data_IF_405108824892
#
_entry.id   IF_405108824892
#
_cell.length_a   1.000
_cell.length_b   1.000
_cell.length_c   1.000
_cell.angle_alpha   90.00
_cell.angle_beta   90.00
_cell.angle_gamma   90.00
#
_symmetry.space_group_name_H-M   'P 1'
#
loop_
_entity.id
_entity.type
_entity.pdbx_description
1 polymer ?
#
# COMPACT_ATOMS: atom_id res chain seq x y z
N UNK A 1 5.18 15.90 -8.21
CA UNK A 1 5.56 15.22 -8.65
C UNK A 1 5.19 15.52 -10.09
N UNK A 2 6.34 15.00 -11.08
CA UNK A 2 6.14 15.41 -12.85
C UNK A 2 5.27 14.18 -13.34
N UNK A 3 4.33 14.18 -13.90
CA UNK A 3 3.79 12.98 -14.63
C UNK A 3 4.49 13.68 -16.20
N UNK A 4 4.71 12.06 -16.78
CA UNK A 4 5.58 12.63 -18.02
C UNK A 4 4.34 11.98 -19.23
N UNK A 5 3.89 12.27 -19.83
CA UNK A 5 3.61 11.95 -21.49
C UNK A 5 4.95 11.57 -22.11
N UNK A 6 5.10 10.57 -22.72
CA UNK A 6 5.73 9.73 -23.81
C UNK A 6 5.17 10.19 -24.97
N UNK A 7 5.93 10.23 -26.29
CA UNK A 7 5.92 10.47 -27.40
C UNK A 7 6.67 9.84 -28.46
N UNK A 8 6.33 8.65 -28.95
CA UNK A 8 6.90 7.48 -29.31
C UNK A 8 7.61 7.96 -30.90
N UNK A 9 8.57 7.91 -31.31
CA UNK A 9 9.01 8.13 -32.84
C UNK A 9 9.29 9.40 -33.57
N UNK A 10 9.29 10.42 -32.15
CA UNK A 10 9.44 11.99 -32.59
C UNK A 10 11.12 12.29 -32.49
N UNK A 11 11.09 12.59 -34.10
CA UNK A 11 12.49 12.70 -34.35
C UNK A 11 12.83 14.00 -35.55
N UNK A 12 12.74 15.00 -35.54
CA UNK A 12 12.60 16.09 -36.09
C UNK A 12 13.84 16.63 -36.07
N UNK A 13 13.79 18.55 -36.23
CA UNK A 13 14.70 19.08 -36.26
C UNK A 13 13.88 20.84 -35.92
N UNK A 14 14.76 21.72 -35.45
CA UNK A 14 14.53 23.07 -35.40
C UNK A 14 13.61 23.18 -36.14
N UNK A 15 12.51 23.99 -36.51
CA UNK A 15 12.24 24.92 -37.69
C UNK A 15 13.18 26.79 -37.63
N UNK A 16 13.28 26.83 -36.15
CA UNK A 16 13.88 28.33 -36.03
C UNK A 16 14.70 28.22 -34.67
N UNK A 17 15.67 29.05 -34.81
CA UNK A 17 16.91 29.28 -33.68
C UNK A 17 15.67 29.71 -32.03
N UNK A 18 16.39 29.20 -31.42
CA UNK A 18 15.89 29.24 -29.77
C UNK A 18 16.99 29.84 -29.26
N UNK A 19 16.55 30.95 -27.69
CA UNK A 19 17.68 31.04 -27.13
C UNK A 19 17.43 30.61 -25.53
N UNK A 20 18.00 30.14 -24.58
CA UNK A 20 18.42 29.42 -23.10
C UNK A 20 17.00 30.15 -22.49
N UNK A 21 16.18 31.42 -23.17
CA UNK A 21 15.32 31.93 -22.39
C UNK A 21 13.72 31.68 -23.05
N UNK A 22 13.80 31.05 -24.08
CA UNK A 22 12.55 30.50 -24.82
C UNK A 22 11.57 29.97 -24.42
N UNK A 23 10.54 30.17 -24.45
CA UNK A 23 9.43 29.84 -24.16
C UNK A 23 8.23 28.97 -24.73
N UNK A 24 8.97 28.81 -26.27
CA UNK A 24 8.37 28.49 -27.09
C UNK A 24 9.68 27.85 -28.18
N UNK A 25 9.43 26.95 -29.04
CA UNK A 25 10.09 26.31 -29.85
C UNK A 25 9.07 25.55 -31.16
N UNK A 26 9.29 25.53 -32.50
CA UNK A 26 8.61 25.19 -33.19
C UNK A 26 9.56 24.22 -34.30
N UNK A 27 8.64 23.06 -34.17
CA UNK A 27 9.40 22.20 -35.15
C UNK A 27 9.31 21.83 -36.30
N UNK A 28 10.00 21.30 -37.03
CA UNK A 28 10.28 21.21 -38.49
C UNK A 28 8.89 20.52 -39.33
N UNK A 29 8.47 19.06 -37.88
CA UNK A 29 7.43 18.44 -38.54
C UNK A 29 6.71 18.21 -36.95
N UNK A 30 5.04 17.71 -37.37
CA UNK A 30 4.45 17.46 -36.25
C UNK A 30 4.61 15.94 -36.09
N UNK A 31 5.19 15.52 -36.79
CA UNK A 31 5.03 13.85 -37.35
C UNK A 31 5.03 13.58 -36.58
N UNK A 32 3.66 11.94 -35.54
CA UNK A 32 4.08 11.52 -34.26
C UNK A 32 3.84 12.54 -33.22
N UNK A 33 3.73 13.82 -33.05
CA UNK A 33 3.73 14.68 -31.69
C UNK A 33 2.01 14.16 -31.61
N UNK A 34 1.98 14.44 -29.87
CA UNK A 34 0.37 14.44 -29.45
C UNK A 34 -0.48 15.72 -30.05
N UNK A 35 -1.75 14.81 -30.23
CA UNK A 35 -2.74 16.45 -30.42
C UNK A 35 -2.71 17.22 -29.45
N UNK A 36 -2.14 17.10 -28.02
CA UNK A 36 -2.65 17.87 -26.81
C UNK A 36 -1.49 17.30 -25.77
N UNK A 37 -1.01 18.14 -24.71
CA UNK A 37 -0.70 17.58 -23.22
C UNK A 37 -1.54 17.83 -22.47
N UNK A 38 -2.05 16.57 -21.90
CA UNK A 38 -2.97 17.45 -20.40
C UNK A 38 -2.34 17.86 -19.77
N UNK A 39 -3.34 18.61 -18.88
CA UNK A 39 -2.82 19.34 -17.34
C UNK A 39 -1.90 18.43 -16.54
N UNK A 40 -0.95 19.15 -16.05
CA UNK A 40 -0.45 18.43 -15.10
C UNK A 40 0.95 17.83 -15.52
N UNK A 41 0.58 17.10 -16.85
CA UNK A 41 1.68 16.86 -17.44
C UNK A 41 2.72 16.87 -18.23
N UNK A 42 3.65 16.71 -19.17
CA UNK A 42 4.90 17.31 -19.52
C UNK A 42 5.30 16.28 -20.69
N UNK A 43 5.38 16.86 -22.08
CA UNK A 43 6.33 16.51 -22.79
C UNK A 43 7.06 16.30 -22.52
N UNK A 44 8.58 15.54 -22.77
CA UNK A 44 10.19 15.71 -22.91
C UNK A 44 10.17 15.41 -24.24
N UNK A 45 11.24 16.46 -24.78
CA UNK A 45 12.11 16.57 -25.86
C UNK A 45 13.70 16.63 -25.66
N UNK A 46 14.39 15.68 -26.07
CA UNK A 46 15.88 16.06 -26.10
C UNK A 46 16.46 16.95 -27.74
N UNK A 47 17.17 17.80 -27.25
CA UNK A 47 17.93 18.91 -28.10
C UNK A 47 19.52 18.63 -28.45
N UNK A 48 19.60 18.05 -29.58
CA UNK A 48 21.20 18.16 -29.58
C UNK A 48 21.61 18.98 -30.84
N UNK A 49 22.91 19.18 -30.54
CA UNK A 49 23.19 19.95 -31.77
C UNK A 49 23.93 18.98 -33.19
N UNK A 50 23.01 19.67 -34.40
CA UNK A 50 23.53 19.20 -35.65
C UNK A 50 24.59 19.27 -35.90
N UNK A 51 26.05 19.58 -35.22
CA UNK A 51 27.48 20.66 -35.93
C UNK A 51 28.61 19.40 -35.41
N UNK A 52 28.77 19.16 -33.98
CA UNK A 52 28.77 18.51 -32.92
C UNK A 52 28.29 17.33 -32.77
N UNK A 53 27.37 17.44 -31.91
CA UNK A 53 26.43 16.40 -31.49
C UNK A 53 26.94 16.25 -29.87
N UNK A 54 27.64 16.63 -29.64
CA UNK A 54 28.46 16.90 -28.04
C UNK A 54 27.51 17.50 -27.01
N UNK A 55 26.73 18.21 -27.94
CA UNK A 55 25.96 19.27 -26.46
C UNK A 55 24.19 18.77 -26.86
N UNK A 56 23.89 18.50 -25.37
CA UNK A 56 22.43 18.08 -24.98
C UNK A 56 21.71 18.65 -24.12
N UNK A 57 20.45 18.87 -24.30
CA UNK A 57 19.88 19.94 -23.45
C UNK A 57 18.45 18.69 -22.90
N UNK A 58 17.81 18.29 -21.85
CA UNK A 58 16.51 17.91 -22.16
C UNK A 58 15.19 18.88 -22.00
N UNK A 59 14.24 18.99 -22.53
CA UNK A 59 12.78 20.24 -22.20
C UNK A 59 11.88 19.64 -21.88
N UNK A 60 11.12 20.21 -21.26
CA UNK A 60 9.44 19.80 -20.90
C UNK A 60 8.66 20.99 -21.14
N UNK A 61 8.02 20.10 -22.28
CA UNK A 61 6.66 21.08 -23.21
C UNK A 61 5.54 21.12 -22.18
N UNK A 62 4.87 21.90 -21.65
CA UNK A 62 3.50 21.55 -21.06
C UNK A 62 1.48 22.20 -22.04
N UNK A 63 2.40 22.62 -23.28
CA UNK A 63 1.27 22.61 -24.13
C UNK A 63 2.11 22.32 -25.73
N UNK A 64 0.92 21.85 -26.53
CA UNK A 64 1.29 21.41 -27.98
C UNK A 64 0.17 22.35 -28.97
N UNK A 65 0.72 22.64 -30.05
CA UNK A 65 -0.57 22.43 -31.12
C UNK A 65 0.29 22.62 -32.29
N UNK A 66 -0.17 21.71 -33.30
CA UNK A 66 0.80 21.57 -34.13
C UNK A 66 2.36 21.24 -34.84
N UNK A 67 3.01 21.77 -34.98
CA UNK A 67 4.47 21.47 -34.82
C UNK A 67 5.36 22.43 -33.59
N UNK A 68 4.34 23.78 -32.72
CA UNK A 68 4.80 24.20 -31.89
C UNK A 68 4.51 23.86 -30.49
N UNK A 69 6.07 24.16 -29.64
CA UNK A 69 6.00 23.66 -28.61
C UNK A 69 5.50 24.61 -27.54
N UNK A 70 5.17 24.72 -26.60
CA UNK A 70 5.12 25.97 -25.37
C UNK A 70 4.74 26.00 -24.11
N UNK A 71 5.04 27.11 -23.49
CA UNK A 71 5.18 26.66 -22.27
C UNK A 71 6.66 25.58 -21.59
N UNK A 72 7.59 26.01 -22.45
CA UNK A 72 8.93 25.36 -22.21
C UNK A 72 9.73 25.84 -20.90
N UNK A 73 9.85 24.22 -20.46
CA UNK A 73 10.82 24.16 -19.07
C UNK A 73 12.13 23.73 -20.02
N UNK A 74 13.26 24.62 -19.74
CA UNK A 74 14.73 24.51 -20.53
C UNK A 74 15.46 23.81 -19.23
N UNK A 75 16.67 23.70 -19.42
CA UNK A 75 17.73 22.63 -18.48
C UNK A 75 17.07 21.86 -17.04
N UNK A 76 16.23 20.78 -17.82
CA UNK A 76 15.89 19.72 -17.14
C UNK A 76 16.90 18.75 -16.94
N UNK A 77 16.69 17.74 -15.89
CA UNK A 77 17.61 16.82 -15.41
C UNK A 77 18.81 17.10 -15.53
N UNK A 78 19.18 17.96 -15.04
CA UNK A 78 20.57 18.42 -14.58
C UNK A 78 21.23 18.56 -16.03
N UNK A 79 20.64 18.88 -17.24
CA UNK A 79 20.91 19.36 -18.43
C UNK A 79 21.50 21.15 -18.50
N UNK A 80 21.81 21.43 -18.86
CA UNK A 80 21.71 23.54 -19.45
C UNK A 80 21.31 23.80 -20.34
N UNK A 81 20.45 25.16 -20.26
CA UNK A 81 19.73 25.77 -20.99
C UNK A 81 20.70 26.36 -22.52
N UNK A 82 21.01 25.78 -23.61
CA UNK A 82 21.45 26.47 -24.33
C UNK A 82 21.46 27.85 -25.66
N UNK A 83 21.58 28.07 -26.74
CA UNK A 83 21.00 28.00 -27.53
C UNK A 83 21.17 27.17 -29.06
N UNK A 84 20.25 26.88 -29.20
CA UNK A 84 19.93 26.18 -30.87
C UNK A 84 19.64 26.84 -31.94
N UNK A 85 20.36 26.85 -32.81
CA UNK A 85 20.21 26.74 -34.54
C UNK A 85 18.73 25.92 -34.67
N UNK A 86 18.44 26.74 -35.89
CA UNK A 86 17.69 26.30 -37.18
C UNK A 86 18.41 24.80 -37.27
N UNK A 87 17.57 23.54 -37.87
CA UNK A 87 18.08 22.32 -38.19
C UNK A 87 18.38 21.31 -37.20
N UNK A 88 19.08 21.81 -35.81
CA UNK A 88 19.03 21.03 -34.49
C UNK A 88 18.39 19.85 -34.38
N UNK A 89 18.98 18.93 -34.08
CA UNK A 89 18.06 17.88 -34.09
C UNK A 89 16.75 18.56 -32.91
N UNK A 90 15.93 18.00 -32.54
CA UNK A 90 14.53 17.53 -31.86
C UNK A 90 13.98 16.26 -31.14
N UNK A 91 13.94 15.47 -30.18
CA UNK A 91 13.47 14.23 -30.38
C UNK A 91 13.30 13.50 -29.13
N UNK A 92 11.95 12.98 -28.69
CA UNK A 92 11.76 11.98 -27.96
C UNK A 92 12.20 10.29 -27.40
N UNK A 93 12.92 10.93 -26.69
CA UNK A 93 13.72 9.28 -26.22
C UNK A 93 13.57 9.18 -24.59
N UNK A 94 13.54 8.04 -24.51
CA UNK A 94 13.86 7.34 -22.78
C UNK A 94 14.90 8.53 -22.07
N UNK A 95 14.44 9.45 -21.06
CA UNK A 95 15.19 10.13 -20.39
C UNK A 95 15.72 10.09 -18.67
N UNK A 96 16.43 9.80 -17.96
CA UNK A 96 16.68 9.67 -16.85
C UNK A 96 15.67 10.11 -15.88
N UNK A 97 14.91 10.98 -16.29
CA UNK A 97 13.70 11.27 -15.02
C UNK A 97 12.41 10.67 -15.50
N UNK A 98 12.48 10.42 -17.23
CA UNK A 98 11.38 9.62 -17.57
C UNK A 98 11.44 8.27 -16.76
N UNK A 99 12.48 7.45 -16.15
CA UNK A 99 12.70 6.40 -16.28
C UNK A 99 12.72 5.98 -14.83
N UNK A 100 13.16 7.59 -13.96
CA UNK A 100 12.83 6.96 -12.20
C UNK A 100 11.80 7.69 -12.30
N UNK A 101 10.69 8.23 -12.93
CA UNK A 101 9.12 8.10 -12.26
C UNK A 101 8.90 6.85 -12.20
N UNK A 102 9.35 5.39 -13.02
CA UNK A 102 8.78 3.95 -13.12
C UNK A 102 9.41 3.26 -11.49
N UNK A 103 8.34 2.86 -11.00
CA UNK A 103 9.01 2.15 -9.65
C UNK A 103 10.16 0.76 -9.94
N UNK A 104 11.39 0.92 -8.91
CA UNK A 104 12.82 0.19 -9.59
C UNK A 104 12.41 -0.95 -8.20
N UNK A 105 12.74 -2.22 -9.32
CA UNK A 105 12.74 -3.12 -7.99
C UNK A 105 13.39 -4.06 -7.08
N UNK A 106 15.10 -3.23 -7.29
CA UNK A 106 15.94 -3.28 -6.23
C UNK A 106 15.82 -2.20 -5.26
N UNK A 107 15.12 -0.92 -4.99
CA UNK A 107 14.97 0.16 -4.24
C UNK A 107 13.42 0.51 -3.69
N UNK A 108 13.57 0.90 -2.82
CA UNK A 108 12.00 1.54 -1.96
C UNK A 108 11.35 2.35 -2.80
N UNK A 109 10.36 2.28 -2.75
CA UNK A 109 9.09 2.87 -4.13
C UNK A 109 8.24 3.44 -3.23
N UNK A 110 7.90 4.51 -3.06
CA UNK A 110 7.07 5.06 -2.47
C UNK A 110 5.87 5.46 -3.62
N UNK A 111 4.81 4.65 -3.60
CA UNK A 111 3.27 5.08 -4.35
C UNK A 111 2.54 5.94 -3.68
N UNK A 112 2.23 7.24 -4.20
CA UNK A 112 1.08 7.91 -3.86
C UNK A 112 0.12 8.10 -4.94
N UNK A 113 -1.33 8.24 -4.27
CA UNK A 113 -2.25 8.39 -5.02
C UNK A 113 -2.91 6.61 -5.24
N UNK A 114 -3.94 7.02 -6.08
CA UNK A 114 -5.34 5.88 -6.56
C UNK A 114 -4.37 4.70 -7.56
N UNK A 115 -4.05 3.37 -7.09
CA UNK A 115 -3.09 2.26 -7.42
C UNK A 115 -4.54 1.53 -7.95
N UNK A 116 -4.61 1.27 -8.73
CA UNK A 116 -5.79 0.25 -9.25
C UNK A 116 -5.08 -1.35 -9.86
N UNK A 117 -5.21 -2.26 -8.74
CA UNK A 117 -4.22 -3.77 -9.10
C UNK A 117 -5.86 -4.88 -9.48
N UNK A 118 -5.46 -5.03 -10.74
CA UNK A 118 -6.65 -5.95 -11.16
C UNK A 118 -6.65 -7.39 -10.85
N UNK A 119 -5.19 -7.80 -10.53
CA UNK A 119 -5.03 -9.00 -9.84
C UNK A 119 -4.71 -8.90 -8.30
N UNK A 120 -5.16 -10.03 -7.73
CA UNK A 120 -4.81 -10.07 -6.12
C UNK A 120 -3.41 -9.34 -6.02
N UNK A 121 -3.13 -8.80 -4.91
CA UNK A 121 -1.82 -8.56 -4.30
C UNK A 121 -1.42 -9.93 -3.64
N UNK A 122 -0.42 -10.62 -3.73
CA UNK A 122 0.09 -11.47 -2.87
C UNK A 122 0.76 -10.88 -1.92
N UNK A 123 0.47 -10.57 -0.39
CA UNK A 123 0.81 -10.13 0.77
C UNK A 123 2.01 -11.15 1.05
N UNK A 124 3.09 -11.16 1.65
CA UNK A 124 3.64 -12.02 2.43
C UNK A 124 3.25 -12.05 4.14
N UNK A 125 3.32 -12.73 4.92
CA UNK A 125 2.80 -12.68 5.87
C UNK A 125 3.41 -11.82 6.68
N UNK A 126 3.07 -10.70 7.71
CA UNK A 126 3.36 -10.02 8.10
C UNK A 126 3.88 -10.01 9.86
N UNK A 127 5.25 -9.60 9.68
CA UNK A 127 6.43 -9.75 10.42
C UNK A 127 6.68 -8.91 11.89
N UNK A 128 6.17 -7.54 11.32
CA UNK A 128 6.60 -6.62 11.77
C UNK A 128 5.21 -5.60 11.89
N UNK A 129 5.16 -4.60 12.77
CA UNK A 129 4.37 -3.71 12.53
C UNK A 129 4.56 -2.84 11.23
N UNK A 130 3.35 -2.13 11.18
CA UNK A 130 3.28 -1.46 10.14
C UNK A 130 2.87 -2.14 8.78
N UNK A 131 3.31 -3.67 8.69
CA UNK A 131 2.68 -4.53 7.47
C UNK A 131 1.55 -4.68 7.46
N UNK A 132 0.76 -5.57 6.54
CA UNK A 132 -0.24 -5.36 6.11
C UNK A 132 -0.60 -7.01 6.30
N UNK A 133 -1.36 -7.31 7.22
CA UNK A 133 -1.79 -8.86 7.85
C UNK A 133 -2.21 -9.48 6.57
N UNK A 134 -2.21 -10.96 6.32
CA UNK A 134 -3.20 -11.80 5.44
C UNK A 134 -4.76 -12.35 5.98
N UNK A 135 -5.46 -12.69 5.50
CA UNK A 135 -6.73 -12.89 5.92
C UNK A 135 -6.09 -14.64 6.99
N UNK A 136 -5.50 -15.66 6.18
CA UNK A 136 -4.65 -16.58 6.50
C UNK A 136 -3.75 -16.83 7.61
N UNK A 137 -3.21 -15.30 8.18
CA UNK A 137 -2.66 -15.09 9.17
C UNK A 137 -3.68 -14.90 10.48
N UNK A 138 -4.68 -14.29 9.86
CA UNK A 138 -5.81 -15.62 11.35
C UNK A 138 -6.31 -17.00 11.15
N UNK A 139 -6.51 -17.31 12.38
CA UNK A 139 -6.70 -19.44 12.52
C UNK A 139 -8.20 -19.38 12.18
N UNK A 140 -8.48 -19.94 10.68
CA UNK A 140 -9.38 -20.59 10.40
C UNK A 140 -10.36 -20.78 11.12
N UNK A 141 -10.09 -21.22 12.48
CA UNK A 141 -11.34 -21.37 13.62
C UNK A 141 -10.33 -21.21 14.80
N UNK A 142 -10.89 -20.45 15.21
CA UNK A 142 -10.60 -20.56 16.92
C UNK A 142 -11.29 -21.90 17.44
N UNK A 143 -10.42 -22.66 17.16
CA UNK A 143 -10.87 -24.13 17.34
C UNK A 143 -10.80 -24.93 19.03
N UNK A 144 -11.49 -25.90 19.18
CA UNK A 144 -11.61 -27.14 19.92
C UNK A 144 -9.72 -27.19 20.85
N UNK A 145 -9.16 -26.50 20.21
CA UNK A 145 -7.60 -26.53 21.04
C UNK A 145 -7.25 -25.36 21.36
N UNK A 146 -6.82 -24.86 22.68
CA UNK A 146 -6.24 -23.64 22.80
C UNK A 146 -5.19 -23.32 22.54
N UNK A 147 -4.79 -22.25 21.44
CA UNK A 147 -4.30 -21.30 20.95
C UNK A 147 -4.40 -19.91 21.16
N UNK A 148 -2.92 -19.55 20.81
CA UNK A 148 -2.38 -17.97 20.90
C UNK A 148 -2.23 -17.60 19.07
N UNK A 149 -2.65 -16.22 19.15
CA UNK A 149 -1.77 -15.49 17.49
C UNK A 149 -1.20 -14.47 17.91
N UNK A 150 -0.37 -13.71 17.89
CA UNK A 150 0.28 -12.62 18.05
C UNK A 150 0.30 -11.58 16.83
N UNK A 151 -0.65 -10.52 16.68
CA UNK A 151 -0.14 -9.68 15.98
C UNK A 151 0.50 -8.31 16.29
N UNK A 152 1.54 -7.80 15.19
CA UNK A 152 2.13 -7.10 15.53
C UNK A 152 1.73 -5.46 15.82
N UNK A 153 2.46 -4.67 16.51
CA UNK A 153 1.78 -3.58 16.68
C UNK A 153 2.93 -2.73 17.13
N UNK A 154 2.81 -1.59 16.43
CA UNK A 154 3.69 -0.29 16.93
C UNK A 154 3.40 0.24 18.33
N UNK A 155 2.20 0.82 18.47
CA UNK A 155 2.00 0.97 19.68
C UNK A 155 1.82 0.62 21.07
N UNK A 156 2.03 -0.88 20.79
CA UNK A 156 1.72 -1.64 21.69
C UNK A 156 3.17 -2.87 21.29
N UNK A 157 4.32 -2.51 22.22
CA UNK A 157 5.84 -3.10 21.89
C UNK A 157 5.65 -4.49 21.21
N UNK A 158 4.66 -5.64 22.64
CA UNK A 158 5.02 -7.10 22.13
C UNK A 158 3.32 -7.24 20.77
N UNK A 159 2.96 -6.15 20.40
CA UNK A 159 1.81 -6.52 19.42
C UNK A 159 0.27 -6.99 20.68
N UNK A 160 -1.00 -7.03 19.98
CA UNK A 160 -1.88 -7.60 20.03
C UNK A 160 -1.86 -9.07 20.62
N UNK A 161 -2.16 -9.53 21.32
CA UNK A 161 -2.87 -11.43 21.50
C UNK A 161 -4.10 -11.60 21.54
N UNK A 162 -3.87 -12.50 20.74
CA UNK A 162 -5.74 -13.41 21.24
C UNK A 162 -5.32 -14.39 21.16
N UNK A 163 -5.96 -14.91 22.74
CA UNK A 163 -5.60 -16.15 22.91
C UNK A 163 -7.08 -17.32 22.94
N UNK A 164 -7.04 -17.87 22.79
CA UNK A 164 -8.71 -19.24 22.38
C UNK A 164 -8.74 -20.31 22.81
N UNK A 165 -9.68 -20.97 22.87
CA UNK A 165 -9.67 -22.67 23.10
C UNK A 165 -10.93 -22.90 23.39
N UNK A 166 -11.09 -24.13 23.65
CA UNK A 166 -12.59 -25.00 24.17
C UNK A 166 -12.71 -25.35 25.56
N UNK A 167 -13.54 -25.03 26.35
CA UNK A 167 -13.50 -26.05 27.54
C UNK A 167 -14.98 -26.39 28.48
N UNK A 168 -15.19 -27.12 28.81
CA UNK A 168 -16.82 -27.77 29.74
C UNK A 168 -17.25 -27.21 30.46
N UNK A 169 -18.18 -26.42 30.74
CA UNK A 169 -18.51 -25.92 31.96
C UNK A 169 -18.66 -27.60 33.34
N UNK A 170 -18.34 -26.57 34.19
CA UNK A 170 -18.16 -27.43 35.89
C UNK A 170 -19.83 -27.29 36.16
N UNK A 171 -19.66 -28.53 37.12
CA UNK A 171 -21.30 -28.54 37.78
C UNK A 171 -21.93 -27.42 38.18
N UNK A 172 -21.01 -26.10 38.75
CA UNK A 172 -21.65 -24.46 38.79
C UNK A 172 -21.94 -24.15 37.50
N UNK A 173 -21.63 -24.66 36.58
CA UNK A 173 -21.83 -23.79 34.95
C UNK A 173 -21.33 -22.77 34.71
N UNK A 174 -20.15 -22.99 35.23
CA UNK A 174 -18.62 -22.03 35.28
C UNK A 174 -17.85 -22.87 34.40
N UNK A 175 -17.30 -22.66 33.38
CA UNK A 175 -15.92 -22.52 32.37
C UNK A 175 -14.74 -22.15 32.81
N UNK A 176 -13.63 -22.72 33.41
CA UNK A 176 -12.10 -22.45 33.43
C UNK A 176 -11.59 -22.78 32.04
N UNK A 177 -10.48 -21.61 31.93
CA UNK A 177 -9.35 -21.84 30.74
C UNK A 177 -8.04 -21.26 31.16
N UNK A 178 -7.84 -21.67 31.39
CA UNK A 178 -5.60 -21.18 31.67
C UNK A 178 -5.27 -21.52 30.67
N UNK A 179 -4.23 -20.36 30.19
CA UNK A 179 -3.69 -20.13 28.88
C UNK A 179 -2.30 -20.72 29.19
N UNK A 180 -1.99 -21.40 27.79
CA UNK A 180 -0.61 -21.94 27.92
C UNK A 180 0.65 -21.30 28.43
N UNK A 181 0.69 -19.59 28.39
CA UNK A 181 1.24 -18.94 28.76
C UNK A 181 0.46 -17.61 29.06
N UNK A 182 0.82 -16.76 29.70
CA UNK A 182 0.29 -15.78 30.18
C UNK A 182 0.50 -14.45 29.26
N UNK A 183 -0.62 -13.47 29.08
CA UNK A 183 -0.49 -12.31 28.46
C UNK A 183 1.00 -11.69 29.19
N UNK A 184 1.77 -11.20 28.18
CA UNK A 184 2.78 -9.97 28.78
C UNK A 184 2.91 -9.19 29.59
N UNK A 185 1.86 -8.32 29.31
CA UNK A 185 1.83 -6.78 29.93
C UNK A 185 -0.05 -6.89 30.83
N UNK A 186 -0.61 -6.82 29.93
CA UNK A 186 -1.88 -7.28 30.74
C UNK A 186 -3.54 -8.13 29.22
N UNK A 187 -4.34 -7.88 30.36
CA UNK A 187 -5.71 -8.68 29.54
C UNK A 187 -6.28 -7.05 28.97
N UNK A 188 -7.15 -7.37 28.28
CA UNK A 188 -8.20 -6.11 27.45
C UNK A 188 -9.87 -6.80 27.86
N UNK A 189 -9.92 -7.85 26.92
CA UNK A 189 -11.53 -8.15 26.87
C UNK A 189 -11.10 -9.70 26.95
N UNK A 190 -12.10 -10.70 27.12
CA UNK A 190 -12.59 -11.98 26.83
C UNK A 190 -14.06 -12.45 26.58
N UNK A 191 -14.48 -13.52 25.85
CA UNK A 191 -15.75 -13.86 26.04
C UNK A 191 -15.75 -15.63 25.29
N UNK A 192 -16.77 -15.97 25.00
CA UNK A 192 -17.11 -17.01 24.78
C UNK A 192 -18.62 -17.46 24.44
N UNK A 193 -18.28 -18.29 23.60
CA UNK A 193 -19.61 -19.15 22.90
C UNK A 193 -20.30 -20.26 23.08
N UNK A 194 -20.99 -20.75 23.04
CA UNK A 194 -21.22 -22.78 23.39
C UNK A 194 -21.36 -22.91 22.20
N UNK A 195 -20.84 -24.14 22.38
CA UNK A 195 -19.88 -25.25 21.04
C UNK A 195 -21.05 -25.84 20.74
N UNK A 196 -21.46 -27.01 21.30
CA UNK A 196 -22.20 -28.01 21.35
C UNK A 196 -23.14 -27.60 23.07
N UNK A 197 -24.97 -27.12 22.54
CA UNK A 197 -26.12 -26.85 23.90
C UNK A 197 -27.00 -27.05 23.17
N UNK A 198 -28.06 -27.79 23.69
CA UNK A 198 -29.09 -27.36 23.72
C UNK A 198 -29.74 -26.68 23.94
N UNK A 199 -30.81 -26.34 23.31
CA UNK A 199 -32.16 -24.76 22.75
C UNK A 199 -32.03 -23.95 24.29
N UNK A 200 -31.07 -24.18 25.38
CA UNK A 200 -31.68 -23.69 27.17
C UNK A 200 -30.66 -22.49 27.32
N UNK A 201 -29.53 -22.47 26.62
CA UNK A 201 -28.00 -21.19 26.98
C UNK A 201 -29.03 -20.29 26.33
N UNK A 202 -28.83 -18.92 27.83
CA UNK A 202 -29.51 -17.60 27.26
C UNK A 202 -28.16 -16.87 27.21
N UNK A 203 -27.36 -17.04 28.11
CA UNK A 203 -26.02 -16.42 28.59
C UNK A 203 -24.89 -16.97 28.73
N UNK A 204 -23.80 -16.02 28.33
CA UNK A 204 -22.40 -17.02 28.50
C UNK A 204 -21.66 -15.29 28.86
N UNK A 205 -21.38 -15.31 30.00
CA UNK A 205 -21.04 -14.16 30.30
C UNK A 205 -19.36 -14.16 30.95
N UNK A 206 -18.84 -13.18 31.03
CA UNK A 206 -17.65 -12.96 31.35
C UNK A 206 -17.27 -12.57 33.10
N UNK A 207 -16.81 -13.66 33.80
CA UNK A 207 -16.98 -13.70 35.33
C UNK A 207 -15.71 -13.38 35.74
N UNK A 208 -14.42 -13.30 35.22
CA UNK A 208 -13.08 -13.27 35.17
C UNK A 208 -12.59 -13.39 34.08
N UNK A 209 -11.15 -12.42 34.48
CA UNK A 209 -10.43 -12.25 33.13
C UNK A 209 -8.84 -12.04 33.90
N UNK A 210 -7.69 -12.75 33.62
CA UNK A 210 -6.57 -12.09 34.48
C UNK A 210 -5.52 -12.94 33.22
N UNK A 211 -3.97 -12.59 33.43
CA UNK A 211 -3.34 -12.62 32.88
C UNK A 211 -2.82 -14.11 32.43
N UNK A 212 -3.23 -15.18 33.09
CA UNK A 212 -2.87 -16.40 32.99
C UNK A 212 -4.25 -17.17 32.80
N UNK A 213 -5.66 -16.61 32.75
CA UNK A 213 -6.86 -17.95 32.38
C UNK A 213 -8.03 -16.59 32.31
N UNK A 214 -8.73 -17.36 31.90
CA UNK A 214 -10.00 -16.74 32.00
C UNK A 214 -11.30 -18.03 32.15
N UNK A 215 -12.57 -16.75 33.14
CA UNK A 215 -13.61 -17.31 33.57
C UNK A 215 -15.25 -17.21 33.11
N UNK A 216 -15.72 -17.55 32.56
CA UNK A 216 -17.02 -17.53 31.78
C UNK A 216 -18.38 -18.08 33.16
N UNK A 217 -19.04 -17.55 32.88
CA UNK A 217 -20.34 -18.37 33.34
C UNK A 217 -21.69 -18.63 32.65
N UNK A 218 -22.05 -20.09 32.17
CA UNK A 218 -23.20 -20.07 31.38
C UNK A 218 -24.43 -20.26 32.32
N UNK A 219 -25.47 -19.65 31.50
CA UNK A 219 -27.15 -19.89 32.37
C UNK A 219 -27.90 -19.59 31.28
N UNK A 220 -28.65 -20.24 31.86
CA UNK A 220 -30.17 -20.59 31.24
C UNK A 220 -30.79 -19.63 31.97
N UNK A 221 -32.11 -19.37 30.37
CA UNK A 221 -32.99 -18.40 30.17
C UNK A 221 -33.42 -17.90 31.93
N UNK A 222 -33.17 -19.08 32.53
CA UNK A 222 -34.28 -18.74 34.15
C UNK A 222 -32.94 -18.11 34.95
N UNK A 223 -31.77 -18.02 34.54
CA UNK A 223 -30.41 -17.57 35.29
C UNK A 223 -29.97 -18.62 36.10
N UNK A 224 -30.20 -19.82 35.66
CA UNK A 224 -29.57 -20.84 36.51
C UNK A 224 -28.44 -21.67 35.56
N UNK A 225 -27.11 -21.87 36.18
CA UNK A 225 -26.08 -22.23 36.12
C UNK A 225 -26.48 -23.69 35.15
N UNK A 226 -25.43 -23.79 33.57
CA UNK A 226 -25.59 -25.14 32.98
C UNK A 226 -24.29 -25.89 33.12
N UNK A 227 -24.24 -26.74 33.47
CA UNK A 227 -23.55 -27.90 33.54
C UNK A 227 -23.16 -28.95 32.46
N UNK A 228 -21.83 -29.07 31.86
CA UNK A 228 -22.07 -29.83 30.73
C UNK A 228 -21.90 -29.59 29.24
N UNK A 229 -21.87 -28.49 29.30
CA UNK A 229 -21.54 -27.86 27.88
C UNK A 229 -20.40 -27.32 27.48
N UNK A 230 -20.27 -27.27 26.42
CA UNK A 230 -19.21 -26.60 25.86
C UNK A 230 -18.69 -25.26 25.35
N UNK A 231 -17.50 -24.54 25.73
CA UNK A 231 -17.68 -22.92 25.44
C UNK A 231 -16.36 -22.89 24.73
N UNK A 232 -16.58 -22.32 23.42
CA UNK A 232 -15.21 -21.75 22.85
C UNK A 232 -15.08 -20.32 23.57
N UNK A 233 -14.10 -20.23 24.20
CA UNK A 233 -13.69 -18.70 24.73
C UNK A 233 -12.80 -18.34 23.83
N UNK A 234 -12.28 -17.16 24.21
CA UNK A 234 -11.31 -16.12 23.58
C UNK A 234 -10.91 -15.34 24.64
N UNK A 235 -9.51 -14.78 24.28
CA UNK A 235 -9.30 -13.52 25.22
C UNK A 235 -8.12 -12.18 24.66
N UNK A 236 -8.38 -11.28 24.38
CA UNK A 236 -7.62 -10.63 23.88
C UNK A 236 -6.50 -10.00 25.47
N UNK A 237 -5.56 -9.17 24.53
CA UNK A 237 -4.50 -8.84 25.77
C UNK A 237 -3.22 -8.24 24.52
N UNK A 238 -2.08 -8.05 25.35
CA UNK A 238 -0.70 -7.86 25.00
C UNK A 238 0.60 -7.75 26.28
#
# INVERSE_FOLDING_TARGET
MTIFMFANNVNTTLAGPISPSATSLTLSSAANLPSSIPAGQVLVIGLNDVGTRQNFEIIYATSISGATLSGLLRAQEGTTALSWGTGDFAYSAPTAGQMRSFGQISEPNTWSGDNTFTEPVAIAPAVSPGQAVNIDQFPAILSSSNGSQTFPSLEIGTGFILKFGEAATNGSGSMIATFADAFPNNWLTGGGTVVNGSAIVNSVTLRSLNKTGIQLDVLNAAGSPISGVNVSWYALGY
#
